data_IF_335297835879
#
_entry.id   IF_335297835879
#
_cell.length_a   1.000
_cell.length_b   1.000
_cell.length_c   1.000
_cell.angle_alpha   90.00
_cell.angle_beta   90.00
_cell.angle_gamma   90.00
#
_symmetry.space_group_name_H-M   'P 1'
#
loop_
_entity.id
_entity.type
_entity.pdbx_description
1 polymer ?
#
# COMPACT_ATOMS: atom_id res chain seq x y z
N UNK A 1 -10.32 -23.58 2.49
CA UNK A 1 -10.54 -22.12 3.08
C UNK A 1 -9.60 -21.84 4.73
N UNK A 2 -8.35 -21.23 4.42
CA UNK A 2 -8.01 -21.10 5.55
C UNK A 2 -8.68 -19.48 6.00
N UNK A 3 -8.84 -19.82 7.52
CA UNK A 3 -9.48 -18.26 7.62
C UNK A 3 -8.45 -17.59 8.13
N UNK A 4 -8.95 -16.41 7.65
CA UNK A 4 -8.25 -15.18 8.31
C UNK A 4 -8.01 -15.08 9.62
N UNK A 5 -6.82 -14.78 10.04
CA UNK A 5 -7.23 -14.41 11.40
C UNK A 5 -7.34 -13.21 11.38
N UNK A 6 -8.38 -12.79 13.21
CA UNK A 6 -8.97 -11.52 13.29
C UNK A 6 -7.66 -10.15 12.97
N UNK A 7 -6.22 -10.54 13.04
CA UNK A 7 -5.32 -9.16 13.17
C UNK A 7 -5.14 -9.20 11.51
N UNK A 8 -5.55 -10.05 10.62
CA UNK A 8 -4.89 -10.00 8.67
C UNK A 8 -6.12 -9.35 8.29
N UNK A 9 -7.41 -9.43 9.14
CA UNK A 9 -8.45 -8.81 8.48
C UNK A 9 -8.69 -7.28 9.36
N UNK A 10 -8.09 -7.21 10.46
CA UNK A 10 -7.87 -5.64 10.84
C UNK A 10 -6.97 -4.62 9.34
N UNK A 11 -6.03 -5.54 9.47
CA UNK A 11 -4.49 -5.02 8.73
C UNK A 11 -5.17 -4.73 7.37
N UNK A 12 -5.81 -5.09 6.86
CA UNK A 12 -6.28 -5.51 5.26
C UNK A 12 -7.33 -4.13 5.87
N UNK A 13 -8.05 -4.39 6.73
CA UNK A 13 -8.89 -3.13 7.18
C UNK A 13 -8.66 -1.37 7.19
N UNK A 14 -7.84 -1.81 8.04
CA UNK A 14 -6.58 -0.02 7.76
C UNK A 14 -6.15 0.18 6.97
N UNK A 15 -5.49 -0.78 5.96
CA UNK A 15 -5.00 -0.27 4.60
C UNK A 15 -5.88 0.06 3.74
N UNK A 16 -7.41 -0.58 3.60
CA UNK A 16 -8.08 -0.48 2.84
C UNK A 16 -9.18 1.53 2.77
N UNK A 17 -8.85 2.04 4.52
CA UNK A 17 -9.40 3.09 4.74
C UNK A 17 -8.07 3.86 4.06
N UNK A 18 -7.14 3.84 4.89
CA UNK A 18 -5.67 4.60 4.25
C UNK A 18 -5.68 5.02 2.93
N UNK A 19 -6.19 3.51 2.23
CA UNK A 19 -6.06 3.79 0.46
C UNK A 19 -7.34 4.69 0.27
N UNK A 20 -8.51 4.31 0.43
CA UNK A 20 -9.90 5.37 0.46
C UNK A 20 -9.83 6.75 0.71
N UNK A 21 -8.91 7.58 1.83
CA UNK A 21 -8.48 8.19 2.45
C UNK A 21 -7.88 9.28 1.31
N UNK A 22 -6.02 8.28 1.03
CA UNK A 22 -5.74 8.69 -0.19
C UNK A 22 -6.28 9.35 -1.28
N UNK A 23 -7.12 8.25 -2.01
CA UNK A 23 -8.03 8.24 -3.21
C UNK A 23 -8.82 9.90 -3.31
N UNK A 24 -9.40 9.99 -1.62
CA UNK A 24 -10.40 11.24 -1.90
C UNK A 24 -9.45 12.37 -1.96
N UNK A 25 -8.21 12.14 -1.49
CA UNK A 25 -7.46 13.72 -1.44
C UNK A 25 -6.71 13.45 -2.54
N UNK A 26 -6.65 13.14 -3.20
CA UNK A 26 -5.92 13.30 -4.40
C UNK A 26 -6.76 13.51 -5.55
N UNK A 27 -8.04 13.93 -5.63
CA UNK A 27 -9.23 14.30 -6.44
C UNK A 27 -8.85 15.70 -7.02
N UNK A 28 -7.75 16.25 -5.78
CA UNK A 28 -7.38 18.12 -5.94
C UNK A 28 -6.00 18.41 -7.10
N UNK A 29 -5.56 16.90 -7.68
CA UNK A 29 -4.25 16.67 -7.92
C UNK A 29 -4.87 16.98 -9.78
N UNK A 30 -3.87 17.40 -10.39
CA UNK A 30 -4.32 17.34 -11.81
C UNK A 30 -4.15 15.77 -12.32
N UNK A 31 -3.07 15.20 -11.77
CA UNK A 31 -2.75 13.93 -12.19
C UNK A 31 -4.30 12.95 -11.50
N UNK A 32 -5.32 13.45 -11.01
CA UNK A 32 -5.90 12.79 -10.43
C UNK A 32 -6.56 11.47 -10.79
N UNK A 33 -6.77 11.03 -12.25
CA UNK A 33 -7.42 9.95 -12.50
C UNK A 33 -6.70 9.16 -12.44
N UNK A 34 -5.10 8.75 -12.30
CA UNK A 34 -4.14 7.87 -12.19
C UNK A 34 -4.03 7.43 -10.55
N UNK A 35 -3.84 7.94 -9.93
CA UNK A 35 -3.94 7.83 -8.79
C UNK A 35 -5.21 7.51 -8.33
N UNK A 36 -6.75 8.25 -8.11
CA UNK A 36 -7.63 7.55 -8.02
C UNK A 36 -7.70 6.35 -8.45
N UNK A 37 -7.43 5.65 -9.36
CA UNK A 37 -7.68 4.21 -9.58
C UNK A 37 -6.49 3.15 -9.14
N UNK A 38 -5.28 3.78 -8.70
CA UNK A 38 -4.38 2.92 -8.49
C UNK A 38 -4.72 3.00 -6.41
N UNK A 39 -5.50 3.59 -5.76
CA UNK A 39 -5.82 3.53 -4.59
C UNK A 39 -7.00 3.11 -4.57
N UNK A 40 -7.96 3.36 -4.97
CA UNK A 40 -9.71 2.83 -5.55
C UNK A 40 -9.56 1.03 -5.60
N UNK A 41 -8.38 0.94 -6.68
CA UNK A 41 -8.08 -0.87 -6.85
C UNK A 41 -7.59 -0.93 -5.47
N UNK A 42 -6.58 -0.52 -5.16
CA UNK A 42 -5.54 -1.20 -3.79
C UNK A 42 -6.77 -0.94 -2.70
N UNK A 43 -7.43 -0.37 -2.33
CA UNK A 43 -8.80 -0.27 -1.62
C UNK A 43 -9.81 -1.45 -1.84
N UNK A 44 -10.27 -1.77 -2.98
CA UNK A 44 -10.88 -2.95 -3.39
C UNK A 44 -10.58 -4.23 -2.76
N UNK A 45 -9.24 -3.88 -3.33
CA UNK A 45 -8.22 -5.52 -3.13
C UNK A 45 -8.25 -6.03 -1.72
N UNK A 46 -8.08 -4.57 -0.91
CA UNK A 46 -7.97 -4.74 0.51
C UNK A 46 -9.45 -4.74 1.03
N UNK A 47 -10.46 -4.52 0.76
CA UNK A 47 -11.88 -4.65 1.53
C UNK A 47 -12.44 -6.23 1.11
N UNK A 48 -11.94 -6.97 0.08
CA UNK A 48 -12.64 -7.87 -0.58
C UNK A 48 -11.44 -8.91 -0.36
N UNK A 49 -10.40 -8.74 0.48
CA UNK A 49 -9.24 -9.57 0.77
C UNK A 49 -9.80 -11.03 0.26
N UNK A 50 -10.58 -11.53 1.21
CA UNK A 50 -11.39 -12.94 1.57
C UNK A 50 -12.06 -13.31 0.10
N UNK A 51 -11.88 -12.79 -0.95
CA UNK A 51 -12.33 -13.39 -2.50
C UNK A 51 -10.99 -12.38 -2.78
N UNK A 52 -10.29 -12.76 -2.79
CA UNK A 52 -8.88 -12.48 -3.33
C UNK A 52 -8.21 -14.14 -4.11
N UNK A 53 -8.91 -15.05 -3.99
CA UNK A 53 -8.85 -16.25 -4.42
C UNK A 53 -9.73 -15.94 -5.98
N UNK A 54 -10.19 -15.18 -6.34
CA UNK A 54 -11.01 -14.56 -7.48
C UNK A 54 -10.33 -14.26 -8.28
N UNK A 55 -10.72 -15.17 -9.58
CA UNK A 55 -9.89 -14.64 -10.76
C UNK A 55 -10.26 -13.10 -10.97
N UNK A 56 -11.01 -12.44 -10.54
CA UNK A 56 -11.63 -10.81 -10.78
C UNK A 56 -10.54 -9.70 -9.82
N UNK A 57 -10.59 -10.47 -8.38
CA UNK A 57 -10.16 -9.87 -7.65
C UNK A 57 -8.74 -10.17 -7.79
N UNK A 58 -7.96 -11.18 -8.19
CA UNK A 58 -6.26 -11.39 -8.78
C UNK A 58 -6.29 -10.52 -10.02
N UNK A 59 -6.46 -10.34 -11.13
CA UNK A 59 -6.33 -9.32 -12.23
C UNK A 59 -6.56 -8.07 -11.50
N UNK A 60 -7.65 -7.58 -10.83
CA UNK A 60 -7.64 -6.42 -10.20
C UNK A 60 -6.21 -5.83 -9.20
N UNK A 61 -6.09 -6.83 -8.48
CA UNK A 61 -4.63 -6.23 -8.08
C UNK A 61 -3.74 -6.77 -8.93
N UNK A 62 -3.05 -7.53 -9.80
CA UNK A 62 -2.18 -7.83 -10.76
C UNK A 62 -2.33 -6.02 -11.46
N UNK A 63 -3.29 -5.40 -11.79
CA UNK A 63 -3.48 -3.91 -12.55
C UNK A 63 -3.04 -2.88 -11.80
N UNK A 64 -3.57 -3.09 -10.59
CA UNK A 64 -3.31 -2.15 -9.06
C UNK A 64 -1.57 -2.14 -9.15
N UNK A 65 -1.11 -3.88 -9.37
CA UNK A 65 0.39 -3.28 -9.11
C UNK A 65 1.36 -2.94 -9.95
N UNK A 66 0.62 -3.28 -11.45
CA UNK A 66 1.25 -2.84 -12.74
C UNK A 66 1.32 -1.19 -12.56
N UNK A 67 -0.14 -1.03 -12.08
CA UNK A 67 -0.14 0.79 -12.15
C UNK A 67 0.70 1.16 -10.98
N UNK A 68 0.63 0.90 -10.00
CA UNK A 68 1.63 1.33 -8.93
C UNK A 68 3.03 0.97 -9.31
N UNK A 69 3.80 0.41 -10.13
CA UNK A 69 5.15 0.33 -10.25
C UNK A 69 5.23 1.38 -11.46
N UNK A 70 3.77 1.35 -12.29
CA UNK A 70 4.33 2.53 -13.44
C UNK A 70 4.62 3.85 -12.80
N UNK A 71 3.51 3.98 -11.64
CA UNK A 71 3.63 5.18 -10.81
C UNK A 71 4.77 5.70 -10.37
N UNK A 72 5.77 4.77 -9.65
CA UNK A 72 6.05 4.74 -8.66
C UNK A 72 7.74 4.83 -9.66
N UNK A 73 7.81 4.41 -10.58
CA UNK A 73 8.85 5.09 -11.68
C UNK A 73 8.65 6.20 -12.01
N UNK A 74 7.88 6.86 -12.64
CA UNK A 74 7.34 8.12 -13.33
C UNK A 74 7.48 9.23 -11.82
N UNK A 75 7.00 9.15 -10.71
CA UNK A 75 7.82 9.96 -9.22
C UNK A 75 8.93 9.90 -9.19
N UNK A 76 9.85 8.32 -9.18
CA UNK A 76 11.52 8.74 -9.52
C UNK A 76 11.93 9.22 -10.29
N UNK A 77 11.31 9.54 -11.84
CA UNK A 77 11.72 10.08 -12.72
C UNK A 77 11.51 11.38 -12.35
N UNK A 78 10.39 12.07 -12.14
CA UNK A 78 9.94 13.14 -11.85
C UNK A 78 11.34 13.95 -10.43
N UNK A 79 11.40 13.10 -9.77
CA UNK A 79 11.85 13.31 -8.28
C UNK A 79 14.06 13.85 -8.47
N UNK A 80 14.46 12.62 -9.71
CA UNK A 80 15.57 12.91 -10.40
C UNK A 80 15.90 13.91 -11.41
N UNK A 81 14.51 14.13 -11.65
CA UNK A 81 14.62 15.53 -12.91
C UNK A 81 14.96 17.14 -11.97
N UNK A 82 14.52 16.39 -10.99
CA UNK A 82 14.05 18.03 -10.23
C UNK A 82 14.90 18.36 -8.81
N UNK A 83 15.28 17.76 -8.61
CA UNK A 83 16.25 17.50 -7.46
C UNK A 83 17.45 16.86 -7.61
N UNK A 84 17.62 16.17 -8.83
CA UNK A 84 18.88 15.28 -8.68
C UNK A 84 18.87 13.92 -7.83
N UNK A 85 19.87 13.63 -7.13
CA UNK A 85 20.32 12.27 -6.50
C UNK A 85 19.84 12.44 -4.92
N UNK A 86 19.81 14.47 -4.36
CA UNK A 86 19.34 14.34 -3.16
C UNK A 86 17.95 14.02 -3.13
N UNK A 87 16.92 14.48 -3.88
CA UNK A 87 15.76 14.24 -3.86
C UNK A 87 15.15 12.88 -4.06
N UNK A 88 15.92 11.38 -3.68
CA UNK A 88 16.28 10.08 -3.95
C UNK A 88 16.01 9.76 -2.34
N UNK A 89 16.62 10.48 -1.79
CA UNK A 89 17.32 10.38 0.12
C UNK A 89 16.08 11.19 0.72
N UNK A 90 15.73 12.29 0.43
CA UNK A 90 14.95 13.69 0.76
C UNK A 90 13.69 13.01 1.42
N UNK A 91 13.06 12.77 2.54
CA UNK A 91 11.68 12.05 3.33
C UNK A 91 10.88 13.56 3.59
N UNK A 92 11.06 14.45 3.00
CA UNK A 92 9.69 15.73 3.64
C UNK A 92 8.78 15.18 2.83
N UNK A 93 7.50 14.71 3.77
CA UNK A 93 6.22 14.74 3.60
C UNK A 93 5.22 16.04 2.98
N UNK A 94 5.94 16.84 3.34
CA UNK A 94 5.39 18.67 2.63
C UNK A 94 5.24 18.20 1.17
N UNK A 95 6.15 17.68 0.54
CA UNK A 95 6.53 17.47 -0.74
C UNK A 95 5.71 16.41 -1.60
N UNK A 96 5.28 16.27 -2.73
CA UNK A 96 3.81 16.15 -2.71
C UNK A 96 4.94 14.99 -4.00
N UNK A 97 6.28 14.68 -4.22
CA UNK A 97 6.61 13.65 -4.78
C UNK A 97 7.30 12.95 -3.83
N UNK A 98 7.37 12.97 -3.00
CA UNK A 98 7.75 12.13 -1.60
C UNK A 98 6.44 11.37 -1.16
N UNK A 99 5.40 12.14 -1.04
CA UNK A 99 4.23 11.46 -0.98
C UNK A 99 3.72 10.49 -1.66
N UNK A 100 4.12 11.07 -3.15
CA UNK A 100 3.55 10.22 -4.14
C UNK A 100 4.32 8.86 -3.95
N UNK A 101 5.88 8.77 -4.04
CA UNK A 101 6.83 8.15 -3.94
C UNK A 101 6.45 6.43 -2.94
N UNK A 102 5.66 7.47 -1.38
CA UNK A 102 5.61 6.81 -0.25
C UNK A 102 4.37 6.36 -1.01
N UNK A 103 3.29 6.82 -1.01
CA UNK A 103 1.87 5.76 -1.34
C UNK A 103 1.53 4.90 -2.29
N UNK A 104 2.71 5.08 -3.31
CA UNK A 104 2.63 4.01 -4.76
C UNK A 104 3.44 2.85 -4.13
N UNK A 105 4.64 3.15 -3.34
CA UNK A 105 5.35 2.12 -2.88
C UNK A 105 4.09 1.02 -1.62
N UNK A 106 3.63 1.68 -0.74
CA UNK A 106 2.68 1.39 0.07
C UNK A 106 1.77 0.18 -0.68
N UNK A 107 1.00 1.15 -1.71
CA UNK A 107 0.11 -0.08 -2.73
C UNK A 107 0.67 -1.25 -3.38
N UNK A 108 2.03 -0.91 -3.93
CA UNK A 108 2.76 -1.95 -4.37
C UNK A 108 3.10 -3.05 -3.66
N UNK A 109 3.44 -3.05 -2.38
CA UNK A 109 3.88 -3.55 -1.14
C UNK A 109 2.72 -4.41 -0.58
N UNK A 110 1.47 -3.63 -0.61
CA UNK A 110 0.30 -4.60 -0.07
C UNK A 110 -0.60 -5.21 -1.07
N UNK A 111 -0.11 -4.96 -2.47
CA UNK A 111 -0.68 -6.25 -3.49
C UNK A 111 -0.07 -7.49 -3.62
N UNK A 112 1.14 -7.15 -3.47
CA UNK A 112 2.13 -8.21 -3.24
C UNK A 112 2.01 -9.17 -2.27
N UNK A 113 1.95 -9.01 -1.14
CA UNK A 113 1.45 -9.14 0.13
C UNK A 113 0.13 -10.14 0.03
N UNK A 114 -0.90 -9.13 -0.73
CA UNK A 114 -2.47 -10.40 -0.98
C UNK A 114 -2.22 -10.88 -2.37
N UNK A 115 -1.72 -10.64 -3.40
CA UNK A 115 -0.88 -11.89 -4.48
C UNK A 115 -0.23 -13.32 -3.90
N UNK A 116 0.51 -13.04 -3.27
CA UNK A 116 1.33 -13.81 -2.20
C UNK A 116 0.58 -14.91 -1.26
N UNK A 117 -0.87 -14.47 -0.69
CA UNK A 117 -1.55 -14.78 0.33
C UNK A 117 -2.18 -15.74 -0.48
N UNK A 118 -2.52 -14.99 -1.71
CA UNK A 118 -3.42 -15.88 -2.73
C UNK A 118 -3.16 -16.87 -3.54
N UNK A 119 -1.20 -17.09 -3.74
CA UNK A 119 -0.83 -17.73 -4.12
C UNK A 119 -0.59 -19.40 -3.47
N UNK A 120 -0.41 -18.81 -2.15
CA UNK A 120 -0.44 -19.95 -1.21
C UNK A 120 -1.31 -20.85 -0.86
N UNK A 121 -2.76 -20.46 -1.29
CA UNK A 121 -4.11 -21.05 -0.92
C UNK A 121 -4.12 -22.54 -1.94
N UNK A 122 -3.39 -22.71 -3.22
CA UNK A 122 -3.57 -23.97 -4.03
C UNK A 122 -2.18 -24.63 -4.02
N UNK A 123 -1.74 -25.94 -3.94
CA UNK A 123 -2.47 -27.54 -4.42
C UNK A 123 -2.87 -27.74 -2.21
N UNK A 124 -3.61 -29.21 -2.72
CA UNK A 124 -3.56 -30.15 -1.29
C UNK A 124 -3.23 -30.93 -1.17
N UNK A 125 -1.41 -31.03 -0.57
CA UNK A 125 -0.61 -31.90 -0.56
C UNK A 125 0.73 -31.41 0.82
N UNK A 126 -0.14 -31.77 1.43
CA UNK A 126 1.28 -31.55 2.80
C UNK A 126 1.89 -30.34 3.54
N UNK A 127 0.69 -29.48 4.06
CA UNK A 127 0.61 -28.90 5.66
C UNK A 127 -0.09 -28.51 5.95
N UNK A 128 -1.35 -28.52 6.91
CA UNK A 128 -2.33 -28.29 7.93
C UNK A 128 -1.69 -26.64 8.39
N UNK A 129 -2.12 -26.16 8.61
CA UNK A 129 -2.21 -24.97 9.95
C UNK A 129 -0.81 -24.17 10.07
N UNK A 130 -0.80 -23.24 9.15
CA UNK A 130 -0.73 -21.93 9.32
C UNK A 130 -0.61 -20.85 8.34
N UNK A 131 -1.45 -19.99 8.19
CA UNK A 131 -1.64 -18.68 7.40
C UNK A 131 -0.36 -18.19 7.56
N UNK A 132 0.87 -18.15 6.67
CA UNK A 132 1.90 -17.90 6.74
C UNK A 132 2.24 -16.54 7.85
N UNK A 133 2.60 -16.79 8.64
CA UNK A 133 3.16 -15.83 9.58
C UNK A 133 3.54 -14.51 8.75
N UNK A 134 4.22 -15.09 8.12
CA UNK A 134 5.22 -13.86 6.96
C UNK A 134 4.13 -12.87 6.47
N UNK A 135 2.92 -13.06 5.93
CA UNK A 135 2.15 -12.15 5.30
C UNK A 135 1.56 -11.27 6.46
N UNK A 136 0.99 -12.06 7.55
CA UNK A 136 0.81 -11.42 8.68
C UNK A 136 1.31 -10.42 9.51
N UNK A 137 2.16 -10.98 9.54
CA UNK A 137 3.75 -9.99 10.03
C UNK A 137 3.94 -9.10 8.74
N UNK A 138 4.16 -9.23 7.87
CA UNK A 138 4.31 -8.28 6.16
C UNK A 138 3.37 -7.23 6.36
N UNK A 139 1.38 -7.94 6.71
CA UNK A 139 0.68 -6.74 6.45
C UNK A 139 0.77 -5.94 7.96
N UNK A 140 0.93 -6.57 9.15
CA UNK A 140 0.87 -5.59 10.21
C UNK A 140 1.99 -4.61 10.27
N UNK A 141 3.38 -5.19 9.94
CA UNK A 141 4.61 -3.99 9.50
C UNK A 141 4.46 -2.85 8.71
N UNK A 142 3.41 -3.31 7.62
CA UNK A 142 3.02 -2.48 6.52
C UNK A 142 1.77 -1.30 7.13
N UNK A 143 1.17 -1.72 8.18
CA UNK A 143 -0.02 -0.95 8.56
C UNK A 143 0.95 -0.13 9.27
N UNK A 144 1.84 -0.58 10.65
CA UNK A 144 2.20 0.35 11.34
C UNK A 144 3.39 1.38 10.57
N UNK A 145 3.71 0.94 9.72
CA UNK A 145 4.46 1.55 8.83
C UNK A 145 3.83 2.81 8.16
N UNK A 146 2.93 2.45 7.79
CA UNK A 146 1.79 3.74 7.00
C UNK A 146 0.80 4.69 7.85
N UNK A 147 0.61 4.20 8.80
CA UNK A 147 0.26 5.40 9.84
C UNK A 147 1.23 5.87 10.47
N UNK A 148 2.45 5.05 10.78
CA UNK A 148 3.66 5.67 11.78
C UNK A 148 4.39 6.51 10.99
N UNK A 149 4.25 6.51 9.79
CA UNK A 149 5.36 7.51 9.19
C UNK A 149 5.16 9.14 9.40
N UNK A 150 3.60 9.12 8.55
CA UNK A 150 2.88 10.74 9.10
C UNK A 150 2.95 10.20 10.70
N UNK A 151 2.60 9.64 11.82
CA UNK A 151 2.46 10.34 12.95
C UNK A 151 3.88 11.15 12.92
N UNK A 152 4.96 10.20 12.95
CA UNK A 152 6.30 10.48 13.35
C UNK A 152 6.70 12.21 12.58
N UNK A 153 6.07 12.14 11.40
CA UNK A 153 6.45 13.38 10.54
C UNK A 153 5.59 14.54 11.03
N UNK A 154 3.92 14.81 10.97
CA UNK A 154 3.59 15.23 11.84
C UNK A 154 3.59 15.73 13.38
N UNK A 155 3.68 14.74 14.07
CA UNK A 155 3.75 14.85 15.66
C UNK A 155 5.07 15.61 15.83
N UNK A 156 6.31 14.49 15.24
CA UNK A 156 7.65 15.00 15.94
C UNK A 156 8.42 16.31 15.30
N UNK A 157 8.21 16.25 13.78
CA UNK A 157 8.87 17.09 13.15
C UNK A 157 8.42 18.65 12.78
N UNK A 158 6.86 18.61 12.27
CA UNK A 158 6.03 19.52 12.31
C UNK A 158 5.74 20.16 12.83
N UNK A 159 4.91 19.35 13.96
CA UNK A 159 4.46 19.81 15.78
C UNK A 159 5.96 20.19 16.38
N UNK A 160 5.85 21.25 16.78
CA UNK A 160 6.84 21.38 17.75
C UNK A 160 6.78 21.09 19.31
N UNK A 161 6.81 19.39 19.73
CA UNK A 161 6.88 19.05 20.99
C UNK A 161 8.27 19.68 21.04
N UNK A 162 7.54 20.70 22.20
CA UNK A 162 8.38 21.68 22.92
C UNK A 162 8.17 20.82 24.19
N UNK A 163 9.12 19.74 24.77
CA UNK A 163 9.42 19.31 25.97
C UNK A 163 10.41 20.43 26.59
#
# INVERSE_FOLDING_TARGET
MATPTKLNTLCSLLMASLFAYSASVQLNDPDWYFWFSLYGGACVVNLVNWAISSKAIKHVAEGALWLGIFLFIRVIAESTLVDGVSGFWSLDLSERVIREKIGSGLVINSMILQLTASSLEAPPHKQQSKFPRFVEYGMAILVGFSYGLPFVFFVVKKGELKF
#
